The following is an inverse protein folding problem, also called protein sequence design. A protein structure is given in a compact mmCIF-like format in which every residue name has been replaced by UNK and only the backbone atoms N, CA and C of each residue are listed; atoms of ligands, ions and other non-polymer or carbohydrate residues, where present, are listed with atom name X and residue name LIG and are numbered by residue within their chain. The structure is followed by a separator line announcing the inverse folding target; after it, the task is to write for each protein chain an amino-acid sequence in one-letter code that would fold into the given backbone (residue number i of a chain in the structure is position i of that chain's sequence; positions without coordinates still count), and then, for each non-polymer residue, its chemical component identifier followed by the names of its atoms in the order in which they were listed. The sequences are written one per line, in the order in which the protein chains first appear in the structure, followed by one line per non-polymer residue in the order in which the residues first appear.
data_IF_229056124445
#
_entry.id   IF_229056124445
#
_cell.length_a   1.000
_cell.length_b   1.000
_cell.length_c   1.000
_cell.angle_alpha   90.00
_cell.angle_beta   90.00
_cell.angle_gamma   90.00
#
_symmetry.space_group_name_H-M   'P 1'
#
loop_
_entity.id
_entity.type
_entity.pdbx_description
1 polymer ?
#
# COMPACT_ATOMS: atom_id res chain seq x y z
N UNK A 1 -11.45 -19.50 24.42
CA UNK A 1 -12.35 -20.50 23.01
C UNK A 1 -13.36 -19.77 22.02
N UNK A 2 -13.74 -20.09 21.14
CA UNK A 2 -15.02 -19.18 20.08
C UNK A 2 -15.81 -20.73 20.36
N UNK A 3 -17.20 -19.97 20.24
CA UNK A 3 -19.11 -20.72 19.98
C UNK A 3 -19.04 -20.02 19.32
N UNK A 4 -19.48 -20.94 18.62
CA UNK A 4 -20.82 -20.36 17.14
C UNK A 4 -21.28 -20.49 17.55
N UNK A 5 -22.78 -19.60 16.44
CA UNK A 5 -24.02 -19.92 16.53
C UNK A 5 -25.10 -21.39 16.60
N UNK A 6 -24.51 -22.30 15.82
CA UNK A 6 -24.39 -23.84 15.86
C UNK A 6 -23.97 -25.25 16.79
N UNK A 7 -23.16 -24.10 17.86
CA UNK A 7 -22.91 -24.76 19.12
C UNK A 7 -21.90 -25.04 18.84
N UNK A 8 -20.67 -25.49 17.69
CA UNK A 8 -19.38 -25.80 17.78
C UNK A 8 -18.42 -25.31 18.57
N UNK A 9 -17.81 -25.39 18.97
CA UNK A 9 -16.62 -24.92 20.08
C UNK A 9 -15.34 -25.15 19.80
N UNK A 10 -14.15 -24.19 19.09
CA UNK A 10 -13.41 -23.89 18.81
C UNK A 10 -12.24 -23.70 20.32
N UNK A 11 -11.35 -24.36 20.67
CA UNK A 11 -10.36 -24.32 21.87
C UNK A 11 -9.27 -23.07 21.05
N UNK A 12 -9.11 -22.26 21.61
CA UNK A 12 -7.83 -21.13 21.53
C UNK A 12 -7.78 -20.38 22.63
N UNK A 13 -6.36 -20.23 23.14
CA UNK A 13 -6.03 -19.13 23.78
C UNK A 13 -5.97 -17.96 23.40
N UNK A 14 -5.86 -17.76 22.42
CA UNK A 14 -6.27 -16.38 21.43
C UNK A 14 -7.06 -16.48 20.31
N UNK A 15 -7.97 -14.89 20.68
CA UNK A 15 -9.15 -14.92 19.76
C UNK A 15 -8.37 -13.15 19.02
N UNK A 16 -8.43 -13.29 17.72
CA UNK A 16 -8.07 -12.25 16.94
C UNK A 16 -9.00 -12.09 16.13
N UNK A 17 -9.91 -10.75 16.62
CA UNK A 17 -11.06 -10.44 15.37
C UNK A 17 -10.41 -9.49 14.35
N UNK A 18 -10.88 -9.97 13.05
CA UNK A 18 -10.13 -8.74 11.73
C UNK A 18 -11.03 -8.48 11.28
N UNK A 19 -12.84 -8.73 11.24
CA UNK A 19 -13.59 -8.82 10.59
C UNK A 19 -14.06 -7.36 9.58
N UNK A 20 -13.08 -6.55 9.71
CA UNK A 20 -13.16 -5.26 9.15
C UNK A 20 -13.36 -4.19 9.37
N UNK A 21 -13.57 -2.59 9.24
CA UNK A 21 -13.98 -1.69 9.96
C UNK A 21 -15.69 -1.05 10.02
N UNK A 22 -15.73 -0.30 10.90
CA UNK A 22 -17.24 0.42 10.65
C UNK A 22 -16.53 1.98 10.61
N UNK A 23 -16.90 3.02 10.18
CA UNK A 23 -16.81 4.24 10.42
C UNK A 23 -17.50 4.39 11.69
N UNK A 24 -16.67 5.71 12.86
CA UNK A 24 -16.70 5.87 13.69
C UNK A 24 -17.89 7.18 13.71
N UNK A 25 -19.06 7.14 13.58
CA UNK A 25 -19.85 8.12 13.45
C UNK A 25 -20.62 9.13 14.78
N UNK A 26 -20.10 8.63 15.70
CA UNK A 26 -20.81 9.19 17.11
C UNK A 26 -21.24 10.19 17.76
N UNK A 27 -19.65 11.25 16.97
CA UNK A 27 -19.89 12.42 17.72
C UNK A 27 -20.86 13.32 16.54
N UNK A 28 -20.22 12.81 15.22
CA UNK A 28 -21.33 13.43 14.29
C UNK A 28 -22.70 13.43 14.55
N UNK A 29 -23.30 12.33 15.08
CA UNK A 29 -24.20 11.70 15.86
C UNK A 29 -25.62 12.79 16.65
N UNK A 30 -24.09 12.89 17.57
CA UNK A 30 -25.02 13.46 19.09
C UNK A 30 -24.85 15.15 18.45
N UNK A 31 -24.06 15.79 17.71
CA UNK A 31 -23.98 16.84 17.31
C UNK A 31 -24.98 17.11 15.60
N UNK A 32 -26.09 16.16 15.61
CA UNK A 32 -27.30 15.72 14.90
C UNK A 32 -26.79 16.28 13.24
N UNK A 33 -25.58 15.83 12.76
CA UNK A 33 -25.19 15.96 11.77
C UNK A 33 -25.65 14.48 11.06
N UNK A 34 -26.07 14.79 10.10
CA UNK A 34 -26.92 14.12 8.77
C UNK A 34 -25.54 12.70 8.41
N UNK A 35 -26.05 11.15 9.00
CA UNK A 35 -25.42 10.29 9.13
C UNK A 35 -26.17 8.89 8.67
N UNK A 36 -25.79 8.21 7.70
CA UNK A 36 -26.32 6.35 7.34
C UNK A 36 -24.90 5.85 7.90
N UNK A 37 -24.04 5.05 6.90
CA UNK A 37 -23.12 4.49 6.80
C UNK A 37 -21.82 5.08 7.62
N UNK A 38 -21.47 6.23 6.72
CA UNK A 38 -20.84 7.23 7.44
C UNK A 38 -21.80 8.69 7.35
N UNK A 39 -20.84 9.92 7.82
CA UNK A 39 -21.00 11.08 7.87
C UNK A 39 -21.19 11.44 5.96
N UNK A 40 -22.57 11.95 6.01
CA UNK A 40 -23.13 12.10 4.49
C UNK A 40 -22.11 13.23 4.08
N UNK A 41 -21.23 13.41 3.35
CA UNK A 41 -20.88 14.89 2.43
C UNK A 41 -21.18 14.97 1.41
N UNK A 42 -21.28 16.14 0.44
CA UNK A 42 -21.33 16.66 -0.99
C UNK A 42 -20.42 16.26 -1.47
N UNK A 43 -19.84 16.21 -3.11
CA UNK A 43 -18.67 16.54 -3.66
C UNK A 43 -17.84 17.93 -3.44
N UNK A 44 -18.03 18.54 -2.28
CA UNK A 44 -17.23 19.55 -1.86
C UNK A 44 -16.63 19.28 -0.50
N UNK A 45 -16.97 17.71 0.17
CA UNK A 45 -16.24 17.70 1.72
C UNK A 45 -17.70 17.84 2.30
N UNK A 46 -18.44 18.66 2.02
CA UNK A 46 -19.35 19.40 3.51
C UNK A 46 -20.50 18.72 3.66
N UNK A 47 -20.93 18.61 5.02
CA UNK A 47 -22.14 18.11 5.30
C UNK A 47 -23.29 18.62 4.67
N UNK A 48 -24.75 18.45 5.82
CA UNK A 48 -25.48 18.67 5.58
C UNK A 48 -25.60 20.47 6.43
N UNK A 49 -24.44 20.31 7.12
CA UNK A 49 -24.35 21.84 7.42
C UNK A 49 -23.06 22.59 7.02
N UNK A 50 -23.44 23.62 5.98
CA UNK A 50 -22.70 24.47 5.08
C UNK A 50 -21.27 24.57 6.20
N UNK A 51 -20.94 24.98 7.28
CA UNK A 51 -20.21 24.92 8.15
C UNK A 51 -19.08 24.16 8.70
N UNK A 52 -19.77 23.01 8.77
CA UNK A 52 -19.16 21.80 8.78
C UNK A 52 -18.64 20.99 7.61
N UNK A 53 -17.15 20.46 7.63
CA UNK A 53 -16.69 19.53 6.72
C UNK A 53 -16.08 18.40 7.50
N UNK A 54 -16.56 16.87 6.27
CA UNK A 54 -16.17 16.37 6.97
C UNK A 54 -14.96 15.08 5.76
N UNK A 55 -13.80 14.52 6.34
CA UNK A 55 -12.86 13.69 5.53
C UNK A 55 -12.50 12.70 6.26
N UNK A 56 -12.17 11.55 5.95
CA UNK A 56 -11.75 10.46 6.19
C UNK A 56 -12.28 8.90 6.17
N UNK A 57 -11.94 8.57 6.90
CA UNK A 57 -13.02 6.97 7.11
C UNK A 57 -14.52 6.57 7.72
N UNK A 58 -14.27 8.12 8.41
CA UNK A 58 -16.21 8.33 8.92
C UNK A 58 -16.88 8.85 7.99
N UNK A 59 -16.43 9.34 6.96
CA UNK A 59 -16.91 9.81 5.15
C UNK A 59 -17.93 8.72 4.38
N UNK A 60 -19.14 9.10 4.18
CA UNK A 60 -19.71 8.69 3.04
C UNK A 60 -19.93 9.88 1.83
N UNK A 61 -19.45 9.44 0.83
CA UNK A 61 -19.70 10.09 -0.52
C UNK A 61 -20.40 9.28 -1.49
N UNK A 62 -21.86 9.76 -2.05
CA UNK A 62 -22.50 8.94 -3.35
C UNK A 62 -22.65 7.57 -2.75
N UNK A 63 -22.67 7.38 -1.39
CA UNK A 63 -23.50 6.00 -0.96
C UNK A 63 -21.93 5.15 -0.06
N UNK A 64 -20.68 5.72 -1.39
CA UNK A 64 -19.53 4.65 -0.53
C UNK A 64 -18.93 5.31 0.63
N UNK A 65 -18.40 4.21 1.36
CA UNK A 65 -17.26 4.66 2.25
C UNK A 65 -16.05 4.05 2.14
N UNK A 66 -14.64 4.52 2.62
CA UNK A 66 -13.48 4.21 2.08
C UNK A 66 -12.80 4.09 3.29
N UNK A 67 -12.11 2.80 3.33
CA UNK A 67 -11.09 2.06 4.17
C UNK A 67 -9.66 2.25 3.82
N UNK A 68 -9.56 3.32 2.66
CA UNK A 68 -7.94 3.22 2.47
C UNK A 68 -7.58 4.53 2.64
N UNK A 69 -5.84 4.46 2.52
CA UNK A 69 -5.59 6.12 2.82
C UNK A 69 -5.60 6.69 1.87
N UNK A 70 -5.00 6.84 0.62
CA UNK A 70 -5.21 7.56 -0.71
C UNK A 70 -6.41 8.05 -1.43
N UNK A 71 -7.99 7.39 -1.06
CA UNK A 71 -8.97 8.50 -0.86
C UNK A 71 -9.27 9.54 0.05
N UNK A 72 -8.73 9.24 1.30
CA UNK A 72 -8.97 10.13 2.22
C UNK A 72 -7.65 11.30 2.02
N UNK A 73 -6.93 11.12 1.77
CA UNK A 73 -6.08 12.85 1.41
C UNK A 73 -6.63 13.23 -0.22
N UNK A 74 -7.35 12.30 -1.06
CA UNK A 74 -8.33 13.15 -2.09
C UNK A 74 -9.16 14.29 -1.61
N UNK A 75 -9.94 13.24 -0.98
CA UNK A 75 -10.83 14.05 0.19
C UNK A 75 -10.25 15.54 0.81
N UNK A 76 -9.28 15.19 1.62
CA UNK A 76 -9.27 16.47 2.23
C UNK A 76 -8.12 17.71 1.06
N UNK A 77 -7.77 17.14 -0.15
CA UNK A 77 -7.58 17.95 -1.20
C UNK A 77 -8.64 18.88 -1.10
N UNK A 78 -9.70 18.08 -1.89
CA UNK A 78 -11.01 18.85 -2.38
C UNK A 78 -11.47 19.91 -0.84
N UNK A 79 -11.53 19.07 0.06
CA UNK A 79 -11.92 20.30 1.21
C UNK A 79 -10.71 21.10 1.36
N UNK A 80 -9.93 21.29 1.60
CA UNK A 80 -8.80 22.48 2.03
C UNK A 80 -9.28 23.21 0.19
N UNK A 81 -8.85 22.92 -0.90
CA UNK A 81 -9.38 23.77 -1.85
C UNK A 81 -10.54 24.47 -1.99
N UNK A 82 -11.88 24.20 -1.29
CA UNK A 82 -13.02 24.49 -0.99
C UNK A 82 -12.98 25.62 -0.34
N UNK A 83 -12.70 25.18 0.82
CA UNK A 83 -12.18 26.10 2.69
C UNK A 83 -11.23 27.44 2.00
N UNK A 84 -10.55 27.25 0.93
CA UNK A 84 -9.88 28.03 0.46
C UNK A 84 -10.01 29.19 -0.40
N UNK A 85 -11.13 28.68 -0.30
CA UNK A 85 -12.23 29.68 -1.59
C UNK A 85 -11.89 29.52 -3.23
N UNK A 86 -10.94 28.80 -3.56
CA UNK A 86 -10.39 28.56 -5.26
C UNK A 86 -11.69 27.75 -5.55
N UNK A 87 -12.91 26.66 -4.80
CA UNK A 87 -13.56 26.30 -5.34
C UNK A 87 -14.05 25.16 -6.26
N UNK A 88 -12.78 25.13 -7.38
CA UNK A 88 -12.91 24.44 -8.25
C UNK A 88 -13.19 22.84 -8.30
N UNK A 89 -12.20 22.19 -6.85
CA UNK A 89 -11.85 20.80 -7.04
C UNK A 89 -13.41 20.53 -6.54
N UNK A 90 -13.60 19.09 -6.93
CA UNK A 90 -14.67 18.41 -6.69
C UNK A 90 -14.20 16.62 -6.21
N UNK A 91 -14.95 16.16 -5.72
CA UNK A 91 -14.75 14.75 -5.40
C UNK A 91 -15.59 13.73 -5.79
N UNK A 92 -14.99 12.88 -6.67
CA UNK A 92 -15.81 12.03 -7.42
C UNK A 92 -16.13 11.19 -7.14
N UNK A 93 -15.25 10.44 -6.08
CA UNK A 93 -15.09 9.38 -5.61
C UNK A 93 -13.02 8.88 -6.21
N UNK A 94 -12.89 8.14 -5.65
CA UNK A 94 -11.72 7.36 -5.91
C UNK A 94 -11.65 5.74 -6.35
N UNK A 95 -11.10 5.47 -7.13
CA UNK A 95 -10.60 4.21 -7.75
C UNK A 95 -9.80 3.49 -6.80
N UNK A 96 -9.95 2.41 -6.25
CA UNK A 96 -8.98 1.51 -5.48
C UNK A 96 -8.26 0.53 -5.69
N UNK A 97 -6.94 0.17 -5.18
CA UNK A 97 -6.25 -0.79 -5.03
C UNK A 97 -5.70 -1.27 -4.07
N UNK A 98 -6.24 -2.92 -4.14
CA UNK A 98 -5.52 -3.29 -2.68
C UNK A 98 -4.35 -4.41 -3.08
N UNK A 99 -3.23 -4.91 -2.21
CA UNK A 99 -2.41 -5.99 -2.44
C UNK A 99 -2.27 -6.72 -1.13
N UNK A 100 -2.51 -8.10 -1.44
CA UNK A 100 -2.70 -8.86 -0.25
C UNK A 100 -0.90 -8.65 0.55
N UNK A 101 -0.95 -8.46 1.50
CA UNK A 101 0.53 -8.61 2.22
C UNK A 101 0.47 -9.61 3.26
N UNK A 102 0.34 -11.34 2.64
CA UNK A 102 0.68 -12.27 3.27
C UNK A 102 1.76 -12.99 2.46
N UNK A 103 2.23 -13.65 3.19
CA UNK A 103 3.61 -14.43 2.67
C UNK A 103 2.98 -15.21 2.28
N UNK A 104 3.62 -15.82 0.89
CA UNK A 104 3.14 -16.78 0.04
C UNK A 104 2.28 -16.50 -0.97
N UNK A 105 1.35 -15.75 -0.82
CA UNK A 105 0.25 -15.31 -1.63
C UNK A 105 0.24 -13.64 -2.14
N UNK A 106 0.13 -14.14 -3.16
CA UNK A 106 0.43 -12.85 -4.20
C UNK A 106 -1.27 -12.56 -4.79
N UNK A 107 -2.03 -11.77 -4.38
CA UNK A 107 -3.26 -11.12 -4.97
C UNK A 107 -3.24 -9.82 -5.20
N UNK A 108 -3.88 -8.95 -5.64
CA UNK A 108 -4.28 -8.20 -6.23
C UNK A 108 -5.68 -7.96 -6.73
N UNK A 109 -6.20 -6.52 -6.42
CA UNK A 109 -7.31 -6.53 -6.86
C UNK A 109 -7.20 -4.63 -7.14
N UNK A 110 -7.99 -4.40 -8.18
CA UNK A 110 -8.47 -3.02 -8.28
C UNK A 110 -9.77 -2.54 -8.86
N UNK A 111 -10.24 -1.14 -8.61
CA UNK A 111 -11.86 -0.59 -9.40
C UNK A 111 -12.88 -1.80 -8.92
N UNK A 112 -14.12 -1.99 -9.61
CA UNK A 112 -15.12 -2.97 -9.50
C UNK A 112 -15.00 -3.83 -10.33
N UNK A 113 -14.36 -5.03 -9.91
CA UNK A 113 -14.15 -6.51 -10.50
C UNK A 113 -15.66 -7.81 -10.85
N UNK A 114 -16.33 -6.49 -9.84
CA UNK A 114 -17.74 -7.88 -10.68
C UNK A 114 -18.88 -7.14 -11.75
N UNK A 115 -18.10 -7.94 -12.69
CA UNK A 115 -19.25 -7.51 -14.21
C UNK A 115 -20.72 -7.85 -13.46
N UNK A 116 -21.42 -6.44 -14.32
CA UNK A 116 -22.39 -6.27 -14.29
C UNK A 116 -23.02 -6.78 -15.49
N UNK A 117 -24.19 -6.76 -15.91
CA UNK A 117 -25.36 -6.88 -17.46
C UNK A 117 -24.52 -6.66 -18.29
N UNK A 118 -23.59 -5.19 -18.52
CA UNK A 118 -23.28 -3.87 -19.85
C UNK A 118 -21.57 -4.47 -19.67
N UNK A 119 -21.15 -5.53 -18.66
CA UNK A 119 -19.50 -5.36 -18.67
C UNK A 119 -18.93 -6.73 -18.91
N UNK A 120 -17.83 -6.97 -19.66
CA UNK A 120 -16.81 -7.73 -19.91
C UNK A 120 -16.15 -8.36 -19.15
N UNK A 121 -16.26 -9.73 -19.46
CA UNK A 121 -15.04 -10.45 -18.61
C UNK A 121 -14.14 -10.80 -19.37
N UNK A 122 -12.98 -10.22 -19.16
CA UNK A 122 -11.23 -11.10 -19.51
C UNK A 122 -11.20 -12.21 -18.92
N UNK A 123 -10.59 -13.00 -19.01
CA UNK A 123 -10.10 -14.21 -17.91
C UNK A 123 -8.78 -14.74 -18.92
N UNK A 124 -7.85 -15.28 -17.58
CA UNK A 124 -6.57 -15.74 -17.84
C UNK A 124 -6.57 -17.14 -16.72
N UNK A 125 -6.38 -18.11 -16.77
CA UNK A 125 -6.08 -19.11 -16.06
C UNK A 125 -5.53 -20.24 -15.77
N UNK A 126 -4.50 -20.43 -15.27
CA UNK A 126 -3.39 -21.35 -15.05
C UNK A 126 -3.24 -22.27 -13.76
N UNK A 127 -4.06 -23.21 -13.82
CA UNK A 127 -4.12 -24.38 -12.21
C UNK A 127 -2.91 -24.78 -11.87
N UNK A 128 -2.21 -24.95 -12.91
CA UNK A 128 -0.75 -25.42 -12.94
C UNK A 128 0.72 -24.79 -12.42
N UNK A 129 0.08 -23.70 -12.56
CA UNK A 129 1.33 -22.53 -11.92
C UNK A 129 0.38 -21.78 -10.92
N UNK A 130 -0.99 -21.90 -10.86
CA UNK A 130 -1.18 -21.02 -9.61
C UNK A 130 -1.89 -19.51 -9.91
N UNK A 131 -1.68 -19.40 -11.22
CA UNK A 131 -2.37 -18.05 -12.06
C UNK A 131 -3.49 -17.72 -12.16
N UNK A 132 -4.53 -16.83 -12.03
CA UNK A 132 -5.09 -16.31 -12.10
C UNK A 132 -5.90 -14.83 -12.77
N UNK A 133 -6.12 -14.46 -13.53
CA UNK A 133 -6.00 -12.97 -14.05
C UNK A 133 -7.41 -12.67 -14.50
N UNK A 134 -8.28 -11.90 -14.10
CA UNK A 134 -9.47 -11.32 -14.45
C UNK A 134 -9.68 -10.02 -14.54
N UNK A 135 -10.39 -9.16 -16.07
CA UNK A 135 -10.10 -7.49 -16.40
C UNK A 135 -11.85 -7.67 -16.42
N UNK A 136 -12.28 -6.80 -15.85
CA UNK A 136 -13.58 -6.27 -16.29
C UNK A 136 -13.24 -5.36 -17.06
N UNK A 137 -14.30 -5.12 -18.37
CA UNK A 137 -14.01 -4.68 -19.12
C UNK A 137 -16.20 -3.65 -19.34
N UNK A 138 -15.94 -1.97 -19.86
CA UNK A 138 -17.21 -1.38 -19.88
C UNK A 138 -16.30 -0.72 -21.58
N UNK A 139 -17.25 -0.41 -22.57
CA UNK A 139 -16.86 0.62 -23.64
C UNK A 139 -15.19 0.64 -24.13
N UNK A 140 -14.66 -0.67 -23.89
CA UNK A 140 -13.41 -0.82 -24.41
C UNK A 140 -12.18 -0.07 -23.20
N UNK A 141 -13.27 0.00 -21.91
CA UNK A 141 -11.98 0.68 -20.44
C UNK A 141 -12.16 -0.48 -19.58
N UNK A 142 -11.62 -0.57 -19.01
CA UNK A 142 -11.10 -1.44 -17.73
C UNK A 142 -11.74 -0.94 -16.40
N UNK A 143 -12.56 -1.33 -15.82
CA UNK A 143 -13.39 -1.09 -14.79
C UNK A 143 -12.92 -1.79 -13.80
N UNK A 144 -11.97 -2.53 -13.41
CA UNK A 144 -11.81 -3.75 -12.87
C UNK A 144 -10.88 -5.13 -13.23
N UNK A 145 -10.09 -4.81 -12.00
CA UNK A 145 -9.49 -6.11 -11.98
C UNK A 145 -8.68 -7.05 -10.97
N UNK A 146 -8.80 -8.48 -11.18
CA UNK A 146 -8.28 -9.07 -9.75
C UNK A 146 -7.41 -10.21 -10.69
N UNK A 147 -6.16 -10.44 -9.73
CA UNK A 147 -5.19 -10.89 -9.77
C UNK A 147 -4.55 -11.74 -8.85
N UNK A 148 -3.86 -13.33 -9.09
CA UNK A 148 -3.56 -14.10 -8.36
C UNK A 148 -2.54 -14.48 -8.75
N UNK A 149 -1.04 -15.04 -7.79
CA UNK A 149 -0.17 -15.78 -8.16
C UNK A 149 0.76 -15.14 -8.58
N UNK A 150 0.47 -14.48 -10.24
CA UNK A 150 1.29 -13.44 -10.95
C UNK A 150 0.46 -11.88 -10.94
N UNK A 151 1.17 -10.66 -9.86
CA UNK A 151 0.68 -9.44 -9.99
C UNK A 151 1.24 -8.62 -10.35
N UNK A 152 2.39 -8.86 -11.03
CA UNK A 152 3.03 -7.59 -11.43
C UNK A 152 2.22 -6.89 -12.48
N UNK A 153 2.09 -7.14 -13.44
CA UNK A 153 1.06 -5.95 -13.91
C UNK A 153 -0.42 -5.09 -13.24
N UNK A 154 -0.06 -5.81 -11.99
CA UNK A 154 -1.78 -4.87 -11.17
C UNK A 154 -1.60 -3.48 -11.35
N UNK A 155 -0.62 -2.65 -10.97
CA UNK A 155 -0.21 -1.11 -10.88
C UNK A 155 -0.56 -0.66 -12.43
N UNK A 156 0.05 -1.25 -13.35
CA UNK A 156 -0.35 -0.94 -14.59
C UNK A 156 -1.84 -0.81 -15.45
N UNK A 157 -2.58 -2.02 -15.02
CA UNK A 157 -3.96 -1.85 -15.38
C UNK A 157 -4.56 -0.95 -14.59
N UNK A 158 -4.56 -0.43 -12.65
CA UNK A 158 -5.41 0.65 -12.37
C UNK A 158 -4.73 1.70 -12.68
N UNK A 159 -3.35 1.87 -13.02
CA UNK A 159 -3.25 3.40 -13.84
C UNK A 159 -3.83 3.44 -14.91
N UNK A 160 -4.37 2.63 -15.98
CA UNK A 160 -5.12 2.68 -17.17
C UNK A 160 -6.78 2.54 -16.36
N UNK A 161 -7.16 2.45 -15.68
CA UNK A 161 -8.31 2.33 -14.99
C UNK A 161 -8.20 3.91 -14.54
N UNK A 162 -7.66 4.79 -14.17
CA UNK A 162 -7.74 5.94 -13.46
C UNK A 162 -7.49 7.16 -14.67
N UNK A 163 -6.57 6.72 -15.85
CA UNK A 163 -6.27 7.79 -16.85
C UNK A 163 -7.81 7.27 -17.88
N UNK A 164 -8.77 6.16 -17.82
CA UNK A 164 -9.76 5.86 -18.38
C UNK A 164 -9.69 5.48 -19.54
N UNK A 165 -8.55 4.72 -19.96
CA UNK A 165 -7.47 4.35 -21.40
C UNK A 165 -7.72 3.57 -22.05
N UNK A 166 -8.38 3.64 -23.57
CA UNK A 166 -9.09 3.19 -24.20
C UNK A 166 -8.50 1.58 -24.50
N UNK A 167 -8.88 0.43 -24.63
CA UNK A 167 -7.48 -0.26 -24.64
C UNK A 167 -8.00 -1.06 -25.71
N UNK A 168 -8.90 -0.82 -27.09
CA UNK A 168 -8.95 -1.48 -28.35
C UNK A 168 -7.95 -1.85 -28.82
N UNK A 169 -7.14 -1.46 -29.28
CA UNK A 169 -5.14 -1.27 -29.61
C UNK A 169 -4.98 -2.71 -29.14
N UNK A 170 -5.13 -2.89 -27.73
CA UNK A 170 -4.41 -3.99 -26.70
C UNK A 170 -5.10 -5.00 -26.47
N UNK A 171 -6.11 -5.01 -26.73
CA UNK A 171 -7.54 -5.65 -25.97
C UNK A 171 -6.80 -7.32 -26.26
N UNK A 172 -6.57 -7.71 -27.54
CA UNK A 172 -6.04 -8.98 -27.56
C UNK A 172 -4.41 -9.53 -26.89
N UNK A 173 -4.06 -8.51 -26.34
CA UNK A 173 -2.42 -9.23 -25.64
C UNK A 173 -2.77 -8.38 -23.92
N UNK A 174 -3.34 -7.46 -23.82
CA UNK A 174 -3.48 -7.11 -22.56
C UNK A 174 -3.85 -8.43 -21.34
N UNK A 175 -3.99 -9.25 -21.38
CA UNK A 175 -4.19 -10.45 -20.31
C UNK A 175 -2.62 -10.76 -19.86
N UNK A 176 -1.97 -10.87 -20.85
CA UNK A 176 -0.23 -11.24 -20.96
C UNK A 176 0.17 -9.79 -20.21
N UNK A 177 0.16 -8.54 -20.21
CA UNK A 177 0.61 -8.33 -19.73
C UNK A 177 1.41 -7.19 -20.28
N UNK A 178 1.88 -6.21 -19.88
CA UNK A 178 2.61 -5.00 -20.37
C UNK A 178 4.06 -5.20 -21.38
N UNK A 179 4.52 -6.38 -20.99
CA UNK A 179 5.87 -6.54 -21.38
C UNK A 179 5.53 -7.19 -22.88
N UNK A 180 4.16 -7.58 -23.10
CA UNK A 180 3.91 -8.22 -24.21
C UNK A 180 3.06 -7.13 -25.34
N UNK A 181 2.67 -5.81 -24.75
CA UNK A 181 2.16 -4.81 -25.78
C UNK A 181 3.77 -4.41 -26.38
N UNK A 182 5.00 -4.58 -26.31
CA UNK A 182 6.34 -3.88 -26.92
C UNK A 182 6.97 -5.24 -27.67
N UNK A 183 8.17 -4.38 -28.06
CA UNK A 183 8.75 -5.47 -28.88
C UNK A 183 10.33 -5.96 -28.02
N UNK A 184 9.82 -6.02 -26.64
CA UNK A 184 10.47 -5.69 -26.03
C UNK A 184 10.66 -7.25 -24.67
N UNK A 185 11.23 -7.89 -24.97
CA UNK A 185 11.73 -8.87 -24.82
C UNK A 185 12.55 -8.93 -23.33
N UNK A 186 12.00 -9.81 -22.42
CA UNK A 186 12.68 -10.62 -21.32
C UNK A 186 13.04 -9.44 -19.88
N UNK A 187 12.72 -9.15 -19.08
CA UNK A 187 12.84 -8.92 -17.63
C UNK A 187 12.60 -7.41 -16.82
N UNK A 188 12.30 -8.42 -15.50
CA UNK A 188 11.38 -7.17 -14.66
C UNK A 188 11.69 -6.02 -14.60
N UNK A 189 13.26 -5.86 -14.91
CA UNK A 189 13.50 -4.83 -14.87
C UNK A 189 13.40 -3.39 -15.47
N UNK A 190 12.77 -3.66 -17.30
CA UNK A 190 12.08 -3.13 -18.12
C UNK A 190 10.71 -2.34 -18.07
N UNK A 191 10.01 -3.37 -17.53
CA UNK A 191 8.98 -2.98 -17.11
C UNK A 191 8.97 -1.21 -16.32
N UNK A 192 9.66 -0.75 -15.37
CA UNK A 192 9.60 -0.21 -14.52
C UNK A 192 10.17 1.42 -15.78
N UNK A 193 10.91 0.96 -16.19
CA UNK A 193 11.81 2.12 -17.00
C UNK A 193 10.77 2.91 -18.18
N UNK A 194 9.67 1.64 -18.83
CA UNK A 194 9.05 2.08 -20.02
C UNK A 194 7.70 2.65 -19.21
N UNK A 195 7.72 2.72 -17.79
CA UNK A 195 6.40 3.57 -17.07
C UNK A 195 6.47 5.33 -17.69
N UNK A 196 5.56 6.01 -17.97
CA UNK A 196 5.41 7.15 -17.82
C UNK A 196 5.79 8.05 -16.39
N UNK A 197 6.53 9.60 -16.15
CA UNK A 197 6.69 10.36 -15.44
C UNK A 197 5.78 10.30 -14.15
N UNK A 198 4.91 10.29 -14.94
CA UNK A 198 3.25 10.11 -14.41
C UNK A 198 2.81 9.55 -13.62
N UNK A 199 3.35 8.20 -13.34
CA UNK A 199 2.92 6.57 -13.04
C UNK A 199 2.75 6.89 -11.32
N UNK A 200 2.09 7.01 -10.85
CA UNK A 200 1.89 6.40 -9.62
C UNK A 200 2.62 4.81 -9.20
N UNK A 201 4.00 5.40 -8.36
CA UNK A 201 4.23 4.02 -7.82
C UNK A 201 4.01 4.05 -6.22
N UNK A 202 4.06 4.64 -5.69
CA UNK A 202 3.37 4.84 -4.44
C UNK A 202 1.95 5.37 -3.98
N UNK A 203 0.60 4.64 -4.07
CA UNK A 203 -0.60 4.60 -3.68
C UNK A 203 -0.92 5.71 -1.99
N UNK A 204 0.00 4.96 -1.50
CA UNK A 204 -0.37 5.66 0.22
C UNK A 204 0.14 6.65 0.02
N UNK A 205 1.67 7.18 -0.40
CA UNK A 205 1.94 8.72 0.06
C UNK A 205 2.17 10.03 -1.58
N UNK A 206 0.75 8.78 -2.46
CA UNK A 206 0.99 9.84 -3.90
C UNK A 206 2.17 10.24 -4.74
N UNK A 207 2.89 9.14 -4.48
CA UNK A 207 4.49 9.56 -5.20
C UNK A 207 4.70 8.72 -7.09
N UNK A 208 4.90 9.51 -7.51
CA UNK A 208 4.55 8.94 -8.64
C UNK A 208 6.16 8.95 -9.48
N UNK A 209 6.81 8.27 -11.02
CA UNK A 209 7.63 7.39 -10.76
C UNK A 209 9.11 9.24 -11.04
N UNK A 210 8.41 10.19 -11.82
CA UNK A 210 9.38 11.26 -12.00
C UNK A 210 9.49 11.80 -11.02
N UNK A 211 9.13 11.73 -9.84
CA UNK A 211 9.21 12.17 -8.65
C UNK A 211 10.92 11.76 -7.98
N UNK A 212 9.88 10.05 -8.45
CA UNK A 212 11.21 9.49 -7.77
C UNK A 212 12.72 9.06 -8.65
N UNK A 213 12.71 9.29 -9.48
CA UNK A 213 13.76 9.13 -10.61
C UNK A 213 14.65 10.64 -10.11
N UNK A 214 13.79 11.57 -10.19
CA UNK A 214 14.44 12.75 -10.07
C UNK A 214 14.67 13.32 -9.05
N UNK A 215 14.57 12.67 -8.05
CA UNK A 215 14.98 12.51 -6.56
C UNK A 215 15.96 11.87 -5.78
N UNK A 216 16.75 10.34 -6.98
CA UNK A 216 17.51 9.72 -7.19
C UNK A 216 18.78 10.67 -7.60
N UNK A 217 18.71 11.09 -8.54
CA UNK A 217 19.43 12.14 -10.02
C UNK A 217 19.99 12.98 -8.92
N UNK A 218 19.07 13.69 -8.73
CA UNK A 218 19.60 15.17 -7.84
C UNK A 218 20.17 15.20 -6.47
N UNK A 219 19.66 13.94 -5.62
CA UNK A 219 20.06 13.79 -4.37
C UNK A 219 21.52 12.72 -4.28
N UNK A 220 21.62 11.88 -5.70
CA UNK A 220 22.55 10.85 -5.49
C UNK A 220 22.40 10.06 -4.76
N UNK A 221 21.20 9.29 -4.60
CA UNK A 221 20.65 8.35 -3.84
C UNK A 221 20.72 7.05 -4.35
N UNK A 222 21.44 6.25 -3.37
CA UNK A 222 21.92 4.86 -3.67
C UNK A 222 21.11 3.77 -3.03
N UNK A 223 20.81 4.10 -2.12
CA UNK A 223 19.58 3.32 -1.06
C UNK A 223 18.28 2.91 -1.02
N UNK A 224 17.28 1.97 -0.87
CA UNK A 224 15.89 1.90 -0.84
C UNK A 224 15.69 3.19 0.62
N UNK A 225 16.27 3.19 1.44
CA UNK A 225 15.99 3.39 2.70
C UNK A 225 16.25 5.40 2.62
N UNK A 226 17.41 5.68 1.55
CA UNK A 226 17.28 7.06 1.26
C UNK A 226 15.95 7.48 0.43
N UNK A 227 15.92 6.72 -0.88
CA UNK A 227 14.77 7.02 -1.24
C UNK A 227 13.65 7.29 -0.59
N UNK A 228 13.17 6.46 0.60
CA UNK A 228 11.87 6.64 1.62
C UNK A 228 12.33 7.74 2.20
N UNK A 229 12.97 7.70 2.56
CA UNK A 229 13.87 9.02 3.26
C UNK A 229 13.49 10.61 2.62
N UNK A 230 13.54 10.42 1.55
CA UNK A 230 13.54 11.83 0.75
C UNK A 230 11.88 12.32 -0.06
N UNK A 231 11.69 10.91 -0.35
CA UNK A 231 10.16 10.82 -1.40
C UNK A 231 8.89 10.49 -0.82
N UNK A 232 9.41 9.91 0.26
CA UNK A 232 8.40 8.99 1.23
C UNK A 232 7.46 7.70 0.63
N UNK A 233 7.95 7.74 -0.99
CA UNK A 233 7.74 6.32 -1.31
C UNK A 233 7.76 5.23 -0.30
N UNK A 234 7.34 4.03 -0.61
CA UNK A 234 7.34 2.65 -0.03
C UNK A 234 8.12 2.97 2.04
N UNK A 235 7.24 4.20 2.13
CA UNK A 235 7.47 4.44 3.75
C UNK A 235 6.51 4.48 4.93
N UNK A 236 5.12 4.22 3.78
CA UNK A 236 4.07 3.99 4.62
C UNK A 236 3.55 1.84 5.08
N UNK A 237 3.16 1.86 3.74
CA UNK A 237 2.24 0.53 3.77
C UNK A 237 3.67 -0.53 3.35
N UNK A 238 4.29 0.15 2.33
CA UNK A 238 5.88 -1.14 1.70
C UNK A 238 5.44 -1.66 0.30
N UNK A 239 3.68 -1.81 0.08
CA UNK A 239 3.38 -2.15 -1.02
C UNK A 239 4.30 -2.39 -2.39
N UNK A 240 5.00 -0.97 -2.19
CA UNK A 240 5.60 -0.93 -4.06
C UNK A 240 7.10 -0.72 -3.45
N UNK A 241 7.34 -1.16 -2.61
CA UNK A 241 9.10 -1.81 -2.35
C UNK A 241 9.37 -1.62 -3.39
N UNK A 242 9.26 -2.97 -4.36
CA UNK A 242 9.65 -3.66 -5.51
C UNK A 242 10.29 -2.57 -6.67
N UNK A 243 8.96 -2.47 -6.98
CA UNK A 243 8.81 -1.53 -7.87
C UNK A 243 10.02 -0.27 -7.81
N UNK A 244 9.90 0.04 -6.23
CA UNK A 244 10.75 1.40 -6.10
C UNK A 244 12.42 1.02 -5.93
N UNK A 245 12.36 -0.20 -5.49
CA UNK A 245 14.46 -0.64 -5.77
C UNK A 245 14.33 -1.08 -7.34
N UNK A 246 13.58 -1.43 -7.93
CA UNK A 246 13.75 -1.64 -9.83
C UNK A 246 14.01 -0.73 -10.43
N UNK A 247 13.16 1.01 -9.94
CA UNK A 247 13.57 2.26 -10.27
C UNK A 247 15.02 2.55 -9.89
N UNK A 248 15.58 1.99 -8.59
CA UNK A 248 16.63 2.82 -8.25
C UNK A 248 18.04 2.01 -9.27
N UNK A 249 17.60 0.69 -9.21
CA UNK A 249 18.44 -0.01 -10.19
C UNK A 249 18.34 0.23 -11.45
N UNK A 250 17.25 0.36 -12.09
CA UNK A 250 17.48 1.04 -13.21
C UNK A 250 17.67 2.47 -13.54
N UNK A 251 17.73 3.16 -12.49
CA UNK A 251 18.18 5.13 -12.84
C UNK A 251 19.70 5.48 -12.52
N UNK A 252 20.51 4.05 -11.60
CA UNK A 252 21.74 4.17 -10.96
C UNK A 252 22.58 2.48 -12.21
N UNK A 253 21.91 2.05 -12.93
CA UNK A 253 22.95 0.99 -13.56
C UNK A 253 23.35 0.32 -12.83
N UNK A 254 24.55 -0.12 -13.09
CA UNK A 254 25.14 -0.97 -12.28
C UNK A 254 25.77 -0.65 -11.22
N UNK A 255 25.56 0.74 -10.37
CA UNK A 255 25.81 1.32 -9.47
C UNK A 255 24.95 1.12 -8.03
N UNK A 256 23.58 0.21 -8.25
CA UNK A 256 22.82 0.42 -7.34
C UNK A 256 23.58 -1.33 -6.18
N UNK A 257 22.94 -0.89 -4.84
CA UNK A 257 23.42 -1.42 -3.88
C UNK A 257 22.34 -2.29 -2.88
N UNK A 258 21.90 -3.81 -3.45
CA UNK A 258 20.80 -3.93 -3.01
C UNK A 258 20.76 -4.44 -1.39
N UNK A 259 22.12 -4.49 -0.88
CA UNK A 259 21.98 -4.55 0.74
C UNK A 259 21.34 -3.34 1.62
N UNK A 260 20.38 -3.64 1.99
CA UNK A 260 19.95 -3.06 2.91
C UNK A 260 20.67 -2.51 3.58
N UNK A 261 21.42 -0.75 3.89
CA UNK A 261 22.00 -0.11 4.83
C UNK A 261 21.82 -0.85 6.20
N UNK A 262 22.48 -1.51 6.99
CA UNK A 262 22.35 -2.07 7.84
C UNK A 262 21.87 -0.85 9.12
N UNK A 263 20.11 -0.63 9.17
CA UNK A 263 19.88 0.65 9.61
C UNK A 263 19.95 -0.29 11.16
N UNK A 264 20.35 0.52 11.80
CA UNK A 264 20.90 0.23 13.37
C UNK A 264 19.69 0.31 14.04
N UNK A 265 19.08 -0.57 14.97
CA UNK A 265 17.80 -0.27 16.10
C UNK A 265 17.62 1.14 16.03
N UNK A 266 18.90 2.03 16.99
CA UNK A 266 19.07 3.22 17.33
C UNK A 266 20.24 4.02 17.25
N UNK A 267 20.46 4.88 17.46
CA UNK A 267 21.83 5.41 17.56
C UNK A 267 22.56 5.02 18.81
N UNK A 268 22.09 4.06 19.89
CA UNK A 268 22.81 3.57 20.44
C UNK A 268 23.73 2.50 20.65
N UNK A 269 23.19 2.20 19.16
CA UNK A 269 24.08 0.77 18.70
C UNK A 269 24.36 0.94 17.19
N UNK A 270 25.11 0.16 16.64
CA UNK A 270 25.56 -0.20 15.40
C UNK A 270 24.78 -1.41 14.73
N UNK A 271 24.27 -2.40 15.48
CA UNK A 271 23.39 -3.33 15.05
C UNK A 271 21.85 -3.37 14.61
N UNK A 272 21.43 -3.92 13.32
CA UNK A 272 20.41 -4.00 12.82
C UNK A 272 19.43 -4.88 13.79
N UNK A 273 18.49 -4.40 13.79
CA UNK A 273 16.96 -5.48 13.86
C UNK A 273 17.39 -7.16 14.12
N UNK A 274 17.84 -7.17 12.80
CA UNK A 274 17.97 -9.05 12.80
C UNK A 274 19.13 -9.36 13.21
N UNK A 275 20.37 -8.16 13.21
CA UNK A 275 21.02 -8.89 14.11
C UNK A 275 21.37 -9.30 15.51
N UNK A 276 20.29 -8.14 16.41
CA UNK A 276 20.22 -8.31 17.74
C UNK A 276 19.21 -9.53 17.82
N UNK A 277 18.08 -9.91 17.00
CA UNK A 277 17.35 -11.29 17.00
C UNK A 277 17.96 -12.60 16.95
N UNK A 278 19.22 -12.19 15.91
CA UNK A 278 20.04 -13.44 15.74
C UNK A 278 21.02 -13.95 16.60
N UNK A 279 21.83 -12.79 17.55
CA UNK A 279 22.54 -12.75 18.64
C UNK A 279 21.68 -13.49 19.58
N UNK A 280 20.12 -13.04 19.85
CA UNK A 280 19.63 -13.62 21.59
C UNK A 280 19.69 -14.94 20.79
N UNK A 281 19.62 -15.67 20.02
CA UNK A 281 19.67 -16.57 19.91
C UNK A 281 20.42 -17.92 19.83
N UNK A 282 21.52 -16.89 19.05
CA UNK A 282 22.75 -18.02 18.73
C UNK A 282 23.50 -18.04 20.16
N UNK A 283 23.80 -16.65 20.92
CA UNK A 283 24.11 -16.74 22.26
C UNK A 283 23.58 -17.08 23.24
N UNK A 284 22.14 -17.66 23.10
CA UNK A 284 21.40 -17.82 24.11
C UNK A 284 21.23 -17.10 25.28
N UNK A 285 21.39 -15.18 24.90
CA UNK A 285 21.20 -14.55 25.85
C UNK A 285 19.00 -13.75 26.65
N UNK A 286 19.62 -13.85 27.54
CA UNK A 286 18.10 -14.11 27.99
C UNK A 286 17.86 -12.18 29.12
N UNK A 287 18.57 -11.18 28.88
CA UNK A 287 18.55 -10.10 29.45
C UNK A 287 18.90 -9.29 28.79
N UNK A 288 18.27 -7.89 28.62
CA UNK A 288 18.49 -6.89 27.93
C UNK A 288 20.19 -6.48 28.24
N UNK A 289 20.54 -6.45 29.37
CA UNK A 289 22.21 -5.96 30.09
C UNK A 289 22.91 -7.29 29.10
N UNK A 290 22.86 -8.45 28.85
CA UNK A 290 23.32 -9.31 28.13
C UNK A 290 23.69 -8.65 26.35
N UNK A 291 22.32 -8.85 26.07
CA UNK A 291 22.38 -8.22 24.76
C UNK A 291 23.25 -7.05 24.60
N UNK A 292 23.08 -6.25 25.26
CA UNK A 292 23.88 -4.38 25.05
C UNK A 292 24.80 -4.96 25.20
N UNK A 293 25.97 -5.73 26.31
CA UNK A 293 27.22 -6.00 26.22
C UNK A 293 27.86 -6.75 25.24
N UNK A 294 26.83 -8.09 24.88
CA UNK A 294 27.33 -8.71 23.86
C UNK A 294 27.28 -8.08 22.54
N UNK A 295 26.75 -7.18 21.89
CA UNK A 295 26.38 -6.46 20.76
C UNK A 295 27.28 -5.02 21.01
N UNK A 296 27.87 -4.58 21.93
CA UNK A 296 28.67 -3.60 22.39
C UNK A 296 27.95 -2.16 22.11
N UNK A 297 26.73 -1.99 23.05
CA UNK A 297 26.21 -0.87 22.91
C UNK A 297 27.12 0.16 23.52
N UNK A 298 26.56 1.68 22.92
CA UNK A 298 27.56 2.83 23.41
C UNK A 298 26.73 3.46 24.69
N UNK A 299 25.37 2.62 25.05
CA UNK A 299 25.19 3.43 26.06
C UNK A 299 25.01 2.25 27.38
N UNK A 300 25.29 2.28 28.47
CA UNK A 300 24.56 0.97 29.69
C UNK A 300 23.39 0.66 29.64
N UNK A 301 22.55 2.09 29.54
CA UNK A 301 21.13 2.23 30.18
C UNK A 301 19.92 1.73 28.61
N UNK A 302 20.67 1.85 26.94
CA UNK A 302 19.87 2.24 26.25
C UNK A 302 18.99 3.59 26.21
N UNK A 303 18.21 3.55 25.05
CA UNK A 303 16.99 4.35 25.12
C UNK A 303 16.01 4.00 24.99
N UNK A 304 14.39 5.04 24.80
CA UNK A 304 13.28 4.68 24.83
C UNK A 304 13.22 4.08 23.52
N UNK A 305 14.02 3.65 22.53
CA UNK A 305 13.69 3.42 21.38
C UNK A 305 14.39 1.61 21.50
N UNK A 306 15.37 1.55 21.89
CA UNK A 306 15.85 0.26 21.93
C UNK A 306 15.46 -0.28 23.02
N UNK A 307 15.25 -0.07 24.01
CA UNK A 307 14.61 -0.93 25.47
C UNK A 307 13.77 -1.97 25.12
N UNK A 308 12.08 -0.97 24.52
CA UNK A 308 11.26 -2.03 23.99
C UNK A 308 11.03 -2.49 23.20
N UNK A 309 12.38 -2.53 22.31
CA UNK A 309 12.83 -3.90 20.75
C UNK A 309 13.30 -4.65 21.60
N UNK A 310 14.50 -5.24 22.83
CA UNK A 310 14.68 -5.50 23.22
C UNK A 310 14.35 -6.56 24.40
N UNK A 311 13.30 -5.92 25.04
CA UNK A 311 12.63 -6.83 25.85
C UNK A 311 11.55 -7.85 24.47
N UNK A 312 10.91 -6.72 23.53
CA UNK A 312 9.88 -7.49 22.67
C UNK A 312 10.64 -8.92 22.13
N UNK A 313 12.25 -8.58 21.82
CA UNK A 313 12.73 -9.87 20.66
C UNK A 313 13.71 -10.85 21.87
N UNK A 314 13.88 -10.41 23.17
CA UNK A 314 14.13 -11.53 24.40
C UNK A 314 12.73 -12.15 24.51
N UNK A 315 11.27 -11.78 24.88
CA UNK A 315 10.13 -12.21 24.98
C UNK A 315 9.43 -13.44 23.80
N UNK A 316 9.67 -13.11 22.47
CA UNK A 316 9.48 -13.32 20.92
C UNK A 316 10.27 -14.67 21.47
N UNK A 317 11.96 -14.75 21.66
CA UNK A 317 12.84 -15.77 21.59
C UNK A 317 12.84 -16.78 23.09
N UNK A 318 12.00 -16.10 23.65
CA UNK A 318 12.05 -17.36 25.17
C UNK A 318 10.66 -17.30 25.93
#
# INVERSE_FOLDING_TARGET
GLRFKDGEEIAADLVVMAAGIRPNIALAKSAKIHCERGIVVNDTMQTYDPKIYSVGECVQHRGQTYGLVAPLFEQAKVAANHLAEYGRMRYEGSSVSTKLKVTGIDLFSAGDFNAGPLDEELLLQDSARGVYKKLVLRDNKLRGAVMYGDTVDGPWYFQMMRDGTDITEMREHILFGQAHLGDAGHGGATGVANMPDSAEICGCNGVCKGTIVKTIVEKKLFTLGEVRAHTKASASCGSCTGLVEALLANTLGGDYSAKPSKQAICACTEAAHHDVQQAIRDAALKSVAEVMSALEWKTKDGCHVCRPALNYYLTAAW
#
